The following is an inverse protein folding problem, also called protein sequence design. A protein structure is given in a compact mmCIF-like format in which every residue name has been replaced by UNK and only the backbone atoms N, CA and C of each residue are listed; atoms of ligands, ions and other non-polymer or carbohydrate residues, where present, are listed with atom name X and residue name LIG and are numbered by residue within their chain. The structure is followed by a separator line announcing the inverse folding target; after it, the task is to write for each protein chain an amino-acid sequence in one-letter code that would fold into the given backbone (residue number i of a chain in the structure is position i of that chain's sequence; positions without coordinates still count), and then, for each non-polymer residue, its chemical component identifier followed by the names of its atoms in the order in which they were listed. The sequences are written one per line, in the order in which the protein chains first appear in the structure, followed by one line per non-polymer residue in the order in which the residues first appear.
data_IF_279949888902
#
_entry.id   IF_279949888902
#
_cell.length_a   1.000
_cell.length_b   1.000
_cell.length_c   1.000
_cell.angle_alpha   90.00
_cell.angle_beta   90.00
_cell.angle_gamma   90.00
#
_symmetry.space_group_name_H-M   'P 1'
#
loop_
_entity.id
_entity.type
_entity.pdbx_description
1 polymer ?
#
# COMPACT_ATOMS: atom_id res chain seq x y z
N UNK A 1 13.76 -14.53 16.66
CA UNK A 1 13.91 -14.26 15.48
C UNK A 1 13.43 -15.37 14.69
N UNK A 2 12.53 -14.95 13.60
CA UNK A 2 12.01 -15.45 13.09
C UNK A 2 12.75 -16.27 11.99
N UNK A 3 12.55 -17.57 11.29
CA UNK A 3 12.97 -17.94 9.93
C UNK A 3 11.84 -17.92 9.22
N UNK A 4 12.15 -17.50 7.64
CA UNK A 4 11.12 -18.34 6.55
C UNK A 4 11.52 -19.61 6.48
N UNK A 5 10.57 -20.41 6.25
CA UNK A 5 10.21 -21.92 6.06
C UNK A 5 10.63 -21.98 4.84
N UNK A 6 11.59 -23.03 4.41
CA UNK A 6 12.23 -23.78 3.27
C UNK A 6 11.19 -23.52 2.06
N UNK A 7 9.87 -23.93 2.44
CA UNK A 7 8.73 -23.98 1.37
C UNK A 7 8.42 -22.99 0.74
N UNK A 8 8.71 -22.03 1.02
CA UNK A 8 8.19 -20.45 0.18
C UNK A 8 9.76 -20.01 -0.08
N UNK A 9 10.37 -20.67 0.06
CA UNK A 9 11.54 -20.23 -1.27
C UNK A 9 11.98 -21.52 -2.31
N UNK A 10 11.53 -23.04 -1.89
CA UNK A 10 11.65 -23.58 -2.76
C UNK A 10 10.94 -23.07 -4.47
N UNK A 11 11.72 -23.68 -5.57
CA UNK A 11 10.89 -23.73 -7.03
C UNK A 11 10.73 -25.32 -7.27
N UNK A 12 10.64 -26.18 -6.79
CA UNK A 12 9.94 -27.51 -6.64
C UNK A 12 8.28 -27.00 -6.30
N UNK A 13 8.16 -26.27 -5.27
CA UNK A 13 7.18 -25.77 -4.97
C UNK A 13 6.61 -24.47 -5.20
N UNK A 14 6.21 -24.70 -6.57
CA UNK A 14 5.46 -22.99 -7.23
C UNK A 14 3.91 -23.59 -7.29
N UNK A 15 3.83 -25.29 -7.52
CA UNK A 15 2.24 -25.47 -7.61
C UNK A 15 1.69 -24.98 -6.49
N UNK A 16 1.97 -25.00 -4.96
CA UNK A 16 1.50 -24.57 -3.61
C UNK A 16 0.69 -23.50 -3.93
N UNK A 17 1.48 -22.50 -4.55
CA UNK A 17 0.94 -21.14 -4.58
C UNK A 17 0.05 -20.64 -5.84
N UNK A 18 -0.25 -21.73 -6.76
CA UNK A 18 -1.54 -21.67 -7.95
C UNK A 18 -2.73 -21.24 -7.27
N UNK A 19 -3.40 -22.06 -5.67
CA UNK A 19 -4.69 -21.49 -5.24
C UNK A 19 -4.91 -20.10 -4.96
N UNK A 20 -3.62 -19.15 -4.76
CA UNK A 20 -3.53 -18.23 -4.28
C UNK A 20 -2.83 -16.93 -5.51
N UNK A 21 -2.68 -17.64 -6.10
CA UNK A 21 -2.57 -16.59 -7.59
C UNK A 21 -3.68 -16.48 -8.58
N UNK A 22 -4.33 -15.35 -8.04
CA UNK A 22 -5.48 -15.26 -8.41
C UNK A 22 -5.82 -14.14 -9.74
N UNK A 23 -4.84 -13.57 -10.19
CA UNK A 23 -4.55 -13.07 -11.30
C UNK A 23 -5.36 -11.65 -11.60
N UNK A 24 -5.72 -10.83 -10.38
CA UNK A 24 -6.16 -9.73 -9.83
C UNK A 24 -5.39 -8.93 -10.98
N UNK A 25 -4.39 -8.96 -10.43
CA UNK A 25 -3.06 -7.66 -11.63
C UNK A 25 -2.23 -8.45 -12.01
N UNK A 26 -1.45 -8.02 -12.75
CA UNK A 26 -0.04 -7.97 -13.53
C UNK A 26 1.01 -8.73 -12.73
N UNK A 27 1.79 -9.64 -13.05
CA UNK A 27 2.39 -10.49 -12.21
C UNK A 27 3.47 -9.32 -11.48
N UNK A 28 4.22 -9.88 -10.08
CA UNK A 28 5.41 -9.13 -10.16
C UNK A 28 6.35 -9.20 -10.68
N UNK A 29 6.96 -8.23 -11.41
CA UNK A 29 8.34 -8.01 -12.45
C UNK A 29 9.43 -8.52 -11.93
N UNK A 30 10.44 -9.62 -12.53
CA UNK A 30 11.45 -10.32 -11.65
C UNK A 30 12.50 -8.91 -11.48
N UNK A 31 13.08 -8.15 -12.53
CA UNK A 31 13.76 -6.82 -12.07
C UNK A 31 13.40 -6.41 -10.68
N UNK A 32 11.86 -5.97 -10.15
CA UNK A 32 11.54 -5.63 -9.04
C UNK A 32 11.33 -6.37 -7.94
N UNK A 33 11.20 -7.95 -8.02
CA UNK A 33 11.60 -8.66 -7.57
C UNK A 33 12.89 -8.78 -7.02
N UNK A 34 13.87 -8.47 -7.74
CA UNK A 34 15.77 -9.10 -7.36
C UNK A 34 15.61 -7.58 -6.52
N UNK A 35 15.66 -6.32 -6.91
CA UNK A 35 15.53 -5.25 -6.19
C UNK A 35 14.96 -5.43 -4.42
N UNK A 36 13.81 -6.14 -4.66
CA UNK A 36 13.24 -6.34 -2.75
C UNK A 36 13.94 -7.11 -2.34
N UNK A 37 14.66 -8.56 -3.25
CA UNK A 37 15.28 -9.33 -2.60
C UNK A 37 16.96 -8.59 -2.07
N UNK A 38 18.10 -7.73 -2.75
CA UNK A 38 18.72 -7.05 -2.64
C UNK A 38 18.83 -6.13 -1.47
N UNK A 39 17.48 -5.60 -1.57
CA UNK A 39 16.99 -4.40 -0.35
C UNK A 39 16.79 -5.49 0.93
N UNK A 40 16.26 -6.91 0.95
CA UNK A 40 16.43 -7.90 2.06
C UNK A 40 17.41 -7.82 2.99
N UNK A 41 18.46 -8.68 1.69
CA UNK A 41 20.13 -9.13 2.03
C UNK A 41 20.81 -8.30 2.91
N UNK A 42 20.70 -6.97 1.95
CA UNK A 42 21.28 -5.14 2.63
C UNK A 42 20.55 -5.09 3.93
N UNK A 43 19.28 -5.23 4.82
CA UNK A 43 18.90 -4.72 5.64
C UNK A 43 18.83 -5.75 6.62
N UNK A 44 19.01 -7.17 6.46
CA UNK A 44 19.22 -8.26 7.50
C UNK A 44 20.23 -8.26 7.81
N UNK A 45 21.23 -8.16 7.06
CA UNK A 45 22.74 -8.18 7.39
C UNK A 45 23.38 -7.10 8.15
N UNK A 46 22.96 -5.69 8.11
CA UNK A 46 23.50 -4.57 8.64
C UNK A 46 24.14 -4.67 9.83
N UNK A 47 25.32 -4.51 10.01
CA UNK A 47 25.90 -4.67 11.44
C UNK A 47 26.82 -3.44 11.54
N UNK A 48 26.46 -2.49 10.83
CA UNK A 48 27.14 -0.64 10.81
C UNK A 48 26.41 -0.15 11.64
N UNK A 49 24.69 -0.21 11.95
CA UNK A 49 24.62 0.38 12.98
C UNK A 49 23.80 -0.16 14.18
N UNK A 50 24.48 -1.58 14.67
CA UNK A 50 23.58 -1.91 16.45
C UNK A 50 22.20 -2.45 15.38
N UNK A 51 21.80 -2.45 14.26
CA UNK A 51 21.09 -3.21 13.82
C UNK A 51 20.80 -5.22 13.77
N UNK A 52 20.30 -5.48 14.67
CA UNK A 52 20.56 -7.10 14.96
C UNK A 52 19.49 -7.72 13.17
N UNK A 53 20.34 -8.77 12.81
CA UNK A 53 19.30 -9.67 12.04
C UNK A 53 18.42 -9.71 12.56
N UNK A 54 17.31 -9.76 11.82
CA UNK A 54 15.88 -10.47 11.60
C UNK A 54 14.73 -11.38 11.21
N UNK A 55 15.91 -11.70 10.40
CA UNK A 55 15.66 -13.11 9.47
C UNK A 55 17.18 -14.02 9.61
N UNK A 56 16.50 -15.30 9.49
CA UNK A 56 17.03 -16.57 9.04
C UNK A 56 16.52 -17.24 8.11
N UNK A 57 16.94 -18.25 6.91
CA UNK A 57 16.65 -18.67 5.61
C UNK A 57 16.47 -18.09 4.42
N UNK A 58 16.00 -18.68 3.47
CA UNK A 58 15.97 -17.58 1.94
C UNK A 58 15.05 -16.86 1.90
N UNK A 59 14.80 -15.81 1.04
CA UNK A 59 14.07 -14.99 0.88
C UNK A 59 12.22 -15.47 0.08
N UNK A 60 11.51 -15.29 0.28
CA UNK A 60 10.25 -16.27 -0.72
C UNK A 60 10.63 -15.95 -2.09
N UNK A 61 10.27 -17.17 -2.68
CA UNK A 61 9.71 -17.27 -4.37
C UNK A 61 9.21 -16.08 -4.74
N UNK A 62 9.47 -15.70 -5.80
CA UNK A 62 9.07 -14.92 -6.77
C UNK A 62 7.23 -15.35 -7.21
N UNK A 63 6.86 -16.39 -7.01
CA UNK A 63 5.69 -16.83 -7.29
C UNK A 63 4.73 -16.28 -5.86
N UNK A 64 5.54 -16.81 -4.86
CA UNK A 64 5.08 -16.57 -3.08
C UNK A 64 4.62 -15.29 -3.62
N UNK A 65 5.58 -14.60 -3.08
CA UNK A 65 5.52 -12.61 -3.32
C UNK A 65 4.28 -12.50 -4.63
N UNK A 66 4.32 -13.12 -5.70
CA UNK A 66 2.76 -12.81 -6.31
C UNK A 66 2.17 -13.34 -6.08
N UNK A 67 1.44 -14.81 -5.35
CA UNK A 67 0.53 -15.21 -4.70
C UNK A 67 -0.20 -14.01 -3.31
N UNK A 68 1.07 -13.43 -2.72
CA UNK A 68 0.88 -12.09 -1.57
C UNK A 68 0.37 -11.17 -2.20
N UNK A 69 1.00 -10.79 -3.37
CA UNK A 69 0.24 -9.25 -4.11
C UNK A 69 -1.08 -9.73 -4.53
N UNK A 70 -1.47 -10.63 -5.43
CA UNK A 70 -2.85 -11.14 -5.50
C UNK A 70 -3.88 -11.46 -4.10
N UNK A 71 -3.35 -11.75 -3.04
CA UNK A 71 -4.14 -12.01 -2.04
C UNK A 71 -4.54 -10.76 -1.25
N UNK A 72 -3.38 -9.56 -1.27
CA UNK A 72 -4.15 -8.08 -0.77
C UNK A 72 -5.15 -7.73 -1.77
N UNK A 73 -5.14 -7.45 -3.29
CA UNK A 73 -6.50 -7.39 -3.87
C UNK A 73 -7.54 -7.80 -3.79
N UNK A 74 -7.30 -9.41 -2.92
CA UNK A 74 -9.01 -9.88 -3.12
C UNK A 74 -9.17 -9.55 -2.27
N UNK A 75 -8.33 -9.98 -0.50
CA UNK A 75 -8.87 -9.41 0.81
C UNK A 75 -8.56 -8.24 1.30
N UNK A 76 -7.91 -7.34 1.11
CA UNK A 76 -7.26 -6.04 1.88
C UNK A 76 -7.39 -5.08 0.88
N UNK A 77 -7.83 -4.85 -0.41
CA UNK A 77 -7.85 -3.80 -1.22
C UNK A 77 -9.56 -3.66 -0.74
N UNK A 78 -10.55 -3.98 -0.63
CA UNK A 78 -12.32 -3.91 -0.51
C UNK A 78 -12.02 -2.87 0.77
N UNK A 79 -11.06 -3.38 1.82
CA UNK A 79 -11.90 -2.38 2.70
C UNK A 79 -10.83 -1.55 2.83
N UNK A 80 -9.63 -1.18 1.96
CA UNK A 80 -8.59 0.28 1.98
C UNK A 80 -8.71 0.36 0.57
N UNK A 81 -9.32 0.68 -0.28
CA UNK A 81 -9.47 1.09 -1.44
C UNK A 81 -9.20 2.31 -2.09
N UNK A 82 -7.59 2.31 -1.57
CA UNK A 82 -6.68 3.66 -1.94
C UNK A 82 -5.75 3.37 -3.12
N UNK A 83 -5.24 2.36 -3.43
CA UNK A 83 -4.91 2.42 -4.76
C UNK A 83 -5.61 1.73 -5.57
N UNK A 84 -5.55 2.13 -7.04
CA UNK A 84 -6.42 2.13 -8.41
C UNK A 84 -6.12 0.72 -9.05
N UNK A 85 -6.86 -0.58 -8.31
CA UNK A 85 -6.85 -1.77 -9.21
C UNK A 85 -6.88 -1.72 -10.53
N UNK A 86 -7.98 -1.09 -11.01
CA UNK A 86 -7.72 -1.60 -12.81
C UNK A 86 -7.07 -0.65 -13.48
N UNK A 87 -5.67 -0.01 -12.93
CA UNK A 87 -4.42 0.68 -13.34
C UNK A 87 -3.03 0.29 -12.74
N UNK A 88 -3.47 -0.43 -11.80
CA UNK A 88 -2.51 -0.96 -11.64
C UNK A 88 -1.53 -1.59 -12.23
N UNK A 89 0.11 -1.11 -12.38
CA UNK A 89 1.04 -2.07 -13.01
C UNK A 89 1.99 -2.02 -12.45
N UNK A 90 2.42 -3.10 -12.00
CA UNK A 90 3.80 -3.04 -10.88
C UNK A 90 5.01 -3.02 -11.67
N UNK A 91 5.01 -2.65 -12.60
CA UNK A 91 5.85 -2.35 -13.19
C UNK A 91 6.76 -0.83 -13.43
N UNK A 92 5.27 -0.16 -13.12
CA UNK A 92 5.44 1.24 -13.09
C UNK A 92 5.94 2.00 -11.51
N UNK A 93 5.22 0.88 -10.52
CA UNK A 93 5.19 1.13 -9.26
C UNK A 93 6.71 1.06 -8.69
N UNK A 94 6.76 2.06 -7.23
CA UNK A 94 7.94 1.84 -6.59
C UNK A 94 7.79 0.75 -5.89
N UNK A 95 9.34 -0.01 -5.81
CA UNK A 95 9.87 -1.35 -5.51
C UNK A 95 9.19 -1.99 -3.61
N UNK A 96 8.64 -0.07 -2.88
CA UNK A 96 8.54 -0.12 -1.56
C UNK A 96 7.32 -0.43 -1.80
N UNK A 97 6.58 0.18 -2.40
CA UNK A 97 4.93 -0.04 -2.56
C UNK A 97 5.02 -1.72 -3.08
N UNK A 98 5.25 -1.96 -4.15
CA UNK A 98 5.15 -3.37 -3.93
C UNK A 98 5.36 -4.42 -2.93
N UNK A 99 6.60 -4.43 -2.17
CA UNK A 99 7.18 -4.76 -1.01
C UNK A 99 6.11 -4.48 0.28
N UNK A 100 5.68 -3.43 0.11
CA UNK A 100 4.19 -3.20 1.18
C UNK A 100 2.88 -4.03 1.18
N UNK A 101 2.14 -4.40 -0.54
CA UNK A 101 1.22 -5.11 -0.89
C UNK A 101 1.58 -6.51 -0.47
N UNK A 102 2.79 -6.63 -0.98
CA UNK A 102 3.32 -8.47 -0.27
C UNK A 102 3.12 -8.48 1.00
N UNK A 103 3.12 -7.86 1.93
CA UNK A 103 3.68 -7.56 3.32
C UNK A 103 2.58 -7.85 3.57
N UNK A 104 1.30 -7.24 3.33
CA UNK A 104 -0.29 -7.25 3.48
C UNK A 104 -0.46 -8.48 3.39
N UNK A 105 -0.73 -8.78 2.27
CA UNK A 105 -0.94 -9.61 1.36
C UNK A 105 -0.65 -10.91 1.85
N UNK A 106 0.45 -11.61 2.41
CA UNK A 106 1.06 -12.82 2.55
C UNK A 106 -0.19 -12.89 3.90
N UNK A 107 -0.51 -12.15 4.63
CA UNK A 107 -1.13 -12.64 6.41
C UNK A 107 -2.47 -12.98 5.51
N UNK A 108 -3.01 -12.95 4.52
CA UNK A 108 -3.95 -13.55 4.21
C UNK A 108 -4.30 -15.03 3.50
N UNK A 109 -3.28 -15.26 3.26
CA UNK A 109 -2.33 -16.96 2.92
C UNK A 109 -2.93 -17.78 4.17
N UNK A 110 -3.52 -18.93 3.08
CA UNK A 110 -4.14 -19.84 3.97
C UNK A 110 -3.22 -21.68 4.02
N UNK A 111 -1.84 -20.98 2.85
CA UNK A 111 -0.78 -21.54 3.42
C UNK A 111 -0.13 -21.27 4.62
N UNK A 112 0.29 -22.79 5.79
CA UNK A 112 0.90 -22.48 6.74
C UNK A 112 1.78 -22.11 6.74
N UNK A 113 3.14 -22.29 6.56
CA UNK A 113 4.12 -21.31 6.35
C UNK A 113 3.98 -20.09 6.17
N UNK A 114 3.17 -19.24 5.50
CA UNK A 114 2.80 -18.24 5.48
C UNK A 114 2.96 -16.91 6.43
N UNK A 115 2.15 -17.96 7.52
CA UNK A 115 1.72 -17.20 8.66
C UNK A 115 3.25 -16.63 9.80
N UNK A 116 4.27 -17.91 9.42
CA UNK A 116 5.37 -17.63 10.52
C UNK A 116 6.07 -16.21 9.61
N UNK A 117 5.81 -16.20 8.32
CA UNK A 117 6.80 -15.02 7.94
C UNK A 117 6.03 -13.57 7.67
N UNK A 118 4.60 -13.20 8.31
CA UNK A 118 4.04 -11.97 8.26
C UNK A 118 4.75 -10.96 8.87
N UNK A 119 5.59 -11.52 10.05
CA UNK A 119 6.31 -10.84 10.89
C UNK A 119 7.76 -10.12 10.14
N UNK A 120 7.77 -11.12 9.83
CA UNK A 120 9.29 -11.11 9.40
C UNK A 120 9.33 -9.98 7.59
N UNK A 121 8.32 -10.00 7.24
CA UNK A 121 8.11 -8.92 6.26
C UNK A 121 7.42 -7.54 6.52
N UNK A 122 7.04 -7.77 7.80
CA UNK A 122 6.87 -6.76 8.57
C UNK A 122 7.63 -5.59 9.32
N UNK A 123 9.16 -6.19 9.77
CA UNK A 123 9.78 -5.53 10.03
C UNK A 123 10.90 -5.50 8.79
N UNK A 124 10.91 -5.86 8.18
CA UNK A 124 11.39 -5.83 6.94
C UNK A 124 10.98 -4.44 6.02
N UNK A 125 9.59 -4.50 5.95
CA UNK A 125 8.80 -3.35 5.38
C UNK A 125 9.06 -2.02 6.21
N UNK A 126 9.19 -2.30 7.54
CA UNK A 126 9.21 -1.33 8.85
C UNK A 126 10.61 -0.53 8.38
N UNK A 127 11.78 -1.61 8.54
CA UNK A 127 13.38 -0.77 8.39
C UNK A 127 13.42 -0.19 6.30
N UNK A 128 13.33 -1.17 5.86
CA UNK A 128 12.74 -0.53 3.93
C UNK A 128 12.56 0.79 4.35
N UNK A 129 11.05 1.37 4.86
CA UNK A 129 10.88 2.27 4.89
C UNK A 129 11.41 3.42 5.15
N UNK A 130 11.94 3.40 6.59
CA UNK A 130 12.77 4.60 7.22
C UNK A 130 14.18 4.47 6.26
N UNK A 131 14.70 3.53 5.81
CA UNK A 131 16.09 3.18 4.85
C UNK A 131 15.35 4.32 3.37
N UNK A 132 14.29 4.24 2.86
CA UNK A 132 14.24 5.01 1.90
C UNK A 132 13.95 6.56 2.26
N UNK A 133 13.76 6.80 3.40
CA UNK A 133 13.95 8.56 3.71
C UNK A 133 14.80 8.64 4.12
N UNK A 134 15.98 8.01 4.64
CA UNK A 134 17.04 8.74 4.95
C UNK A 134 18.12 8.55 3.63
N UNK A 135 17.95 7.09 2.74
CA UNK A 135 18.66 7.80 1.74
C UNK A 135 17.90 8.87 0.96
N UNK A 136 16.85 9.17 0.87
CA UNK A 136 16.33 10.06 0.04
C UNK A 136 15.32 10.69 0.74
N UNK A 137 15.56 12.36 1.45
CA UNK A 137 14.37 12.64 2.16
C UNK A 137 13.12 13.39 1.33
N UNK A 138 13.60 13.59 -0.12
CA UNK A 138 12.42 13.99 -1.32
C UNK A 138 11.60 13.14 -1.21
N UNK A 139 11.51 12.03 -0.70
CA UNK A 139 10.44 10.59 -0.91
C UNK A 139 9.39 10.92 -0.03
N UNK A 140 10.12 11.93 0.79
CA UNK A 140 8.81 12.65 1.72
C UNK A 140 7.73 12.91 1.37
N UNK A 141 7.52 13.60 -0.02
CA UNK A 141 7.18 14.63 -1.32
C UNK A 141 6.01 13.57 -1.64
N UNK A 142 6.29 12.26 -1.95
CA UNK A 142 6.37 11.54 -3.10
C UNK A 142 4.82 10.63 -2.62
N UNK A 143 3.53 10.64 -3.42
CA UNK A 143 2.23 10.12 -2.84
C UNK A 143 2.86 8.68 -2.29
N UNK A 144 3.78 7.60 -3.28
CA UNK A 144 4.06 6.06 -2.90
C UNK A 144 4.19 6.27 -1.82
N UNK A 145 5.15 6.93 -1.24
CA UNK A 145 5.88 6.86 -0.05
C UNK A 145 4.72 6.82 0.85
N UNK A 146 3.39 7.69 0.98
CA UNK A 146 2.30 7.91 1.95
C UNK A 146 1.62 6.58 2.16
N UNK A 147 0.87 6.00 0.42
CA UNK A 147 1.00 4.44 0.30
C UNK A 147 1.47 3.21 0.80
N UNK A 148 2.54 3.33 0.38
CA UNK A 148 3.88 2.37 1.52
C UNK A 148 3.43 2.27 2.92
N UNK A 149 3.78 3.99 3.71
CA UNK A 149 3.75 4.03 4.89
C UNK A 149 2.46 4.00 5.89
N UNK A 150 1.34 4.33 5.12
CA UNK A 150 -0.22 3.91 5.48
C UNK A 150 -0.19 2.17 5.48
N UNK A 151 0.27 0.70 4.71
CA UNK A 151 0.40 -0.44 4.77
C UNK A 151 1.01 -0.56 5.74
N UNK A 152 2.46 -0.18 6.05
CA UNK A 152 3.59 -0.24 7.00
C UNK A 152 2.81 0.12 8.36
N UNK A 153 2.34 0.94 8.39
CA UNK A 153 1.30 1.39 9.92
C UNK A 153 0.39 0.76 10.27
N UNK A 154 -0.49 -0.59 9.22
CA UNK A 154 -1.31 -1.11 9.49
C UNK A 154 -0.74 -2.20 9.52
N UNK A 155 0.09 -2.92 9.12
CA UNK A 155 0.83 -3.98 9.55
C UNK A 155 1.58 -4.04 10.80
N UNK A 156 2.25 -2.90 11.16
CA UNK A 156 2.76 -2.87 12.51
C UNK A 156 1.76 -2.91 13.75
N UNK A 157 0.60 -2.11 13.01
CA UNK A 157 -0.39 -2.43 14.56
C UNK A 157 -1.10 -3.48 14.69
N UNK A 158 -1.14 -4.36 13.81
CA UNK A 158 -1.87 -5.24 14.11
C UNK A 158 -0.82 -6.62 13.90
N UNK A 159 0.27 -6.50 14.53
CA UNK A 159 1.30 -7.57 14.52
C UNK A 159 1.47 -8.27 15.98
N UNK A 160 1.51 -9.65 15.46
CA UNK A 160 1.78 -10.50 16.59
C UNK A 160 2.84 -10.23 17.63
N UNK A 161 4.16 -9.47 17.18
CA UNK A 161 5.29 -9.11 17.44
C UNK A 161 4.92 -8.19 18.23
N UNK A 162 4.89 -7.77 19.56
CA UNK A 162 4.20 -6.40 20.18
C UNK A 162 6.03 -5.42 20.06
N UNK A 163 6.89 -6.12 20.02
CA UNK A 163 7.42 -4.82 19.73
C UNK A 163 7.52 -4.14 18.33
N UNK A 164 7.06 -4.30 17.13
CA UNK A 164 6.56 -3.78 16.13
C UNK A 164 5.13 -3.09 16.60
N UNK A 165 4.08 -3.66 17.10
CA UNK A 165 3.43 -2.68 17.53
C UNK A 165 3.29 -1.60 18.37
N UNK A 166 4.44 -1.97 19.71
CA UNK A 166 5.26 -0.61 19.91
C UNK A 166 5.78 0.18 19.38
N UNK A 167 6.70 0.10 18.26
CA UNK A 167 7.25 0.48 16.93
C UNK A 167 6.16 1.25 15.89
N UNK A 168 4.82 0.71 16.36
CA UNK A 168 3.71 1.51 15.28
C UNK A 168 3.57 2.67 15.91
N UNK A 169 3.45 2.77 17.14
CA UNK A 169 2.85 4.10 18.13
C UNK A 169 3.99 5.21 17.28
N UNK A 170 5.42 4.93 17.49
CA UNK A 170 6.38 5.80 16.82
C UNK A 170 6.53 6.77 15.45
N UNK A 171 5.70 5.52 14.90
CA UNK A 171 5.74 5.59 13.22
C UNK A 171 4.60 6.39 12.98
N UNK A 172 3.43 6.59 14.21
CA UNK A 172 2.04 7.59 13.37
C UNK A 172 2.59 9.06 13.60
N UNK A 173 3.30 9.30 13.91
CA UNK A 173 3.76 10.78 13.79
C UNK A 173 4.30 10.75 12.30
N UNK A 174 4.87 10.11 11.59
CA UNK A 174 6.01 10.00 10.50
C UNK A 174 5.15 10.11 9.78
N UNK A 175 4.30 9.20 9.54
CA UNK A 175 2.91 9.17 8.56
C UNK A 175 2.21 10.29 8.16
N UNK A 176 1.84 10.96 9.53
CA UNK A 176 1.18 11.96 9.40
C UNK A 176 1.74 13.17 8.85
N UNK A 177 3.56 13.14 8.84
CA UNK A 177 4.04 14.33 8.41
C UNK A 177 4.27 14.23 6.92
N UNK A 178 4.29 12.71 6.25
CA UNK A 178 4.04 12.16 5.10
C UNK A 178 2.81 12.82 4.20
N UNK A 179 2.29 12.72 4.91
CA UNK A 179 0.47 12.73 4.52
C UNK A 179 0.40 14.43 4.10
N UNK A 180 0.90 15.01 5.30
CA UNK A 180 0.92 16.65 5.27
C UNK A 180 1.72 17.34 3.92
N UNK A 181 3.14 16.52 3.68
CA UNK A 181 3.70 16.99 2.89
C UNK A 181 3.29 16.06 1.37
N UNK A 182 2.53 15.61 1.25
CA UNK A 182 1.93 15.24 -0.37
C UNK A 182 0.73 15.48 0.04
N UNK A 183 0.19 16.56 0.81
CA UNK A 183 -1.36 17.60 0.91
C UNK A 183 -2.25 16.50 0.65
N UNK A 184 -2.13 15.39 0.76
CA UNK A 184 -3.56 14.43 0.82
C UNK A 184 -4.81 15.06 1.42
N UNK A 185 -4.73 15.90 2.34
CA UNK A 185 -5.70 16.30 2.89
C UNK A 185 -6.30 17.23 2.77
N UNK A 186 -5.90 18.47 1.66
CA UNK A 186 -6.74 19.36 1.17
C UNK A 186 -7.03 19.46 -0.61
N UNK A 187 -8.29 19.43 -0.64
CA UNK A 187 -8.49 19.43 -2.39
C UNK A 187 -7.69 20.82 -2.81
N UNK A 188 -6.45 20.47 -4.02
CA UNK A 188 -5.80 21.64 -4.71
C UNK A 188 -6.52 21.06 -5.91
N UNK A 189 -6.75 21.91 -6.87
CA UNK A 189 -7.57 21.91 -7.86
C UNK A 189 -8.94 22.06 -8.26
N UNK A 190 -9.48 22.37 -9.86
CA UNK A 190 -10.60 22.53 -9.94
C UNK A 190 -11.36 20.89 -9.52
N UNK A 191 -12.94 21.31 -9.29
CA UNK A 191 -13.79 20.73 -9.20
C UNK A 191 -13.67 19.36 -10.40
N UNK A 192 -13.95 18.57 -9.87
CA UNK A 192 -13.84 17.51 -11.52
C UNK A 192 -14.61 17.76 -12.86
N UNK A 193 -16.02 18.42 -11.68
CA UNK A 193 -17.32 18.65 -12.96
C UNK A 193 -16.47 20.00 -14.02
N UNK A 194 -15.12 19.67 -14.12
CA UNK A 194 -14.83 20.96 -15.41
C UNK A 194 -13.64 20.41 -15.79
N UNK A 195 -14.24 19.06 -16.66
CA UNK A 195 -13.31 18.63 -18.13
C UNK A 195 -13.24 19.82 -18.47
N UNK A 196 -12.01 20.20 -18.84
CA UNK A 196 -11.51 21.04 -19.99
C UNK A 196 -11.74 21.01 -21.03
N UNK A 197 -12.87 21.64 -22.34
CA UNK A 197 -13.36 20.81 -23.38
C UNK A 197 -12.17 20.67 -24.28
N UNK A 198 -11.10 20.79 -23.70
CA UNK A 198 -9.53 20.50 -24.87
C UNK A 198 -8.55 19.61 -24.08
N UNK A 199 -8.89 19.53 -22.89
CA UNK A 199 -8.12 18.08 -22.24
C UNK A 199 -8.42 16.87 -22.60
N UNK A 200 -7.52 15.67 -23.22
CA UNK A 200 -7.80 14.91 -23.86
C UNK A 200 -7.91 14.33 -22.74
N UNK A 201 -9.52 12.92 -22.48
CA UNK A 201 -10.28 12.12 -21.73
C UNK A 201 -9.12 10.94 -20.60
N UNK A 202 -7.78 10.54 -21.34
CA UNK A 202 -7.21 9.94 -20.63
C UNK A 202 -5.91 10.75 -19.82
N UNK A 203 -6.27 11.86 -20.05
CA UNK A 203 -5.56 12.60 -19.25
C UNK A 203 -6.21 13.87 -17.79
N UNK A 204 -7.81 13.42 -18.42
CA UNK A 204 -8.67 13.96 -17.50
C UNK A 204 -8.53 12.70 -16.22
N UNK A 205 -8.58 11.44 -17.02
CA UNK A 205 -9.04 10.31 -15.81
C UNK A 205 -8.03 9.80 -15.15
N UNK A 206 -6.75 10.10 -15.62
CA UNK A 206 -5.10 9.99 -14.77
C UNK A 206 -5.03 11.03 -14.17
N UNK A 207 -5.34 12.50 -13.92
CA UNK A 207 -5.40 13.41 -13.08
C UNK A 207 -6.75 13.33 -11.82
N UNK A 208 -8.20 13.05 -12.30
CA UNK A 208 -9.02 12.59 -11.44
C UNK A 208 -8.59 11.20 -10.75
N UNK A 209 -8.06 10.11 -11.18
CA UNK A 209 -7.74 8.97 -10.46
C UNK A 209 -6.30 9.34 -9.48
N UNK A 210 -5.59 10.03 -10.00
CA UNK A 210 -4.09 10.80 -9.15
C UNK A 210 -5.06 11.40 -7.75
N UNK A 211 -6.14 12.36 -7.72
CA UNK A 211 -6.92 13.25 -6.94
C UNK A 211 -7.13 12.15 -6.15
N UNK A 212 -8.52 11.01 -6.42
CA UNK A 212 -8.88 10.16 -5.91
C UNK A 212 -8.28 9.22 -5.05
N UNK A 213 -7.38 8.86 -5.99
CA UNK A 213 -6.30 7.92 -4.78
C UNK A 213 -6.05 8.45 -3.71
N UNK A 214 -5.60 9.89 -3.50
CA UNK A 214 -4.72 11.02 -2.05
C UNK A 214 -6.25 11.14 -1.49
N UNK A 215 -7.85 11.38 -2.09
CA UNK A 215 -8.85 11.37 -1.08
C UNK A 215 -8.94 10.28 -0.62
N UNK A 216 -9.00 9.09 -0.81
CA UNK A 216 -9.11 7.57 -0.29
C UNK A 216 -8.11 7.35 0.66
N UNK A 217 -6.61 7.84 0.45
CA UNK A 217 -5.88 7.62 1.25
C UNK A 217 -6.00 8.46 2.54
N UNK A 218 -5.93 9.64 2.50
CA UNK A 218 -6.34 10.66 3.72
C UNK A 218 -7.52 10.09 4.49
N UNK A 219 -8.50 9.65 3.86
CA UNK A 219 -9.71 9.14 4.52
C UNK A 219 -8.76 7.50 5.39
N UNK A 220 -8.23 6.88 4.68
CA UNK A 220 -8.21 5.39 5.12
C UNK A 220 -6.69 5.50 6.46
N UNK A 221 -6.02 7.19 6.30
CA UNK A 221 -5.06 7.26 7.32
C UNK A 221 -6.09 8.29 8.64
N UNK A 222 -6.88 8.97 8.51
CA UNK A 222 -7.98 8.98 9.17
C UNK A 222 -8.69 8.22 10.15
N UNK A 223 -9.23 7.34 9.06
CA UNK A 223 -9.62 6.09 9.92
C UNK A 223 -8.74 5.29 10.55
N UNK A 224 -7.67 5.01 10.13
CA UNK A 224 -6.67 4.10 11.00
C UNK A 224 -6.65 4.88 12.46
N UNK A 225 -6.06 6.38 11.96
CA UNK A 225 -5.78 7.49 13.54
C UNK A 225 -6.93 7.38 14.44
N UNK A 226 -8.78 7.13 13.84
CA UNK A 226 -9.58 7.14 14.89
C UNK A 226 -9.90 5.15 15.28
N UNK A 227 -9.39 5.03 14.79
CA UNK A 227 -9.04 3.70 15.42
C UNK A 227 -8.03 3.22 16.07
N UNK A 228 -7.23 4.19 16.15
CA UNK A 228 -5.74 3.69 17.08
C UNK A 228 -6.41 4.76 18.95
N UNK A 229 -7.31 5.52 18.47
CA UNK A 229 -8.23 6.04 19.78
C UNK A 229 -8.73 5.27 20.24
N UNK A 230 -9.76 4.53 19.38
CA UNK A 230 -10.77 3.73 20.19
C UNK A 230 -9.84 2.01 20.62
N UNK A 231 -8.76 1.75 19.78
CA UNK A 231 -8.47 0.53 20.74
C UNK A 231 -7.55 0.42 21.55
N UNK A 232 -6.87 1.92 20.88
CA UNK A 232 -5.42 1.80 22.10
C UNK A 232 -5.05 3.40 23.04
N UNK A 233 -6.49 3.56 23.03
CA UNK A 233 -6.49 4.83 23.69
C UNK A 233 -5.23 6.30 23.41
N UNK A 234 -5.15 6.25 22.32
CA UNK A 234 -3.70 6.93 21.90
C UNK A 234 -4.67 8.00 21.38
N UNK A 235 -3.79 9.45 21.76
CA UNK A 235 -4.67 10.60 21.14
C UNK A 235 -4.34 11.10 19.82
N UNK A 236 -6.09 11.15 18.88
CA UNK A 236 -5.60 11.35 17.45
C UNK A 236 -4.68 12.60 16.70
N UNK A 237 -3.67 12.74 16.19
CA UNK A 237 -2.94 12.86 15.64
C UNK A 237 -3.45 13.70 14.42
N UNK A 238 -4.83 13.19 13.64
CA UNK A 238 -5.21 13.64 12.15
C UNK A 238 -6.63 14.22 12.78
N UNK A 239 -6.71 16.01 13.30
CA UNK A 239 -7.63 15.97 13.80
C UNK A 239 -8.97 16.20 12.23
N UNK A 240 -9.82 16.09 13.01
CA UNK A 240 -11.06 15.97 11.79
C UNK A 240 -10.63 17.10 11.28
N UNK A 241 -11.04 18.37 11.38
CA UNK A 241 -10.58 20.17 10.96
C UNK A 241 -9.90 19.57 9.75
N UNK A 242 -8.56 18.66 9.43
CA UNK A 242 -7.86 18.77 8.64
C UNK A 242 -8.44 17.93 7.23
N UNK A 243 -9.56 17.23 7.27
CA UNK A 243 -10.09 16.74 6.20
C UNK A 243 -10.73 17.69 5.76
N UNK A 244 -10.29 18.74 4.89
CA UNK A 244 -10.77 19.29 3.90
C UNK A 244 -11.25 18.94 2.30
N UNK A 245 -11.80 17.42 2.62
CA UNK A 245 -11.82 17.16 1.44
C UNK A 245 -13.44 16.36 0.94
N UNK A 246 -13.60 16.75 -0.26
CA UNK A 246 -14.99 15.79 -0.56
C UNK A 246 -14.90 14.30 0.11
N UNK A 247 -16.20 14.11 -0.20
CA UNK A 247 -16.30 12.43 0.33
C UNK A 247 -15.46 11.67 -1.11
N UNK A 248 -14.90 10.43 -0.74
CA UNK A 248 -14.61 9.58 -2.19
C UNK A 248 -15.82 9.67 -3.29
N UNK A 249 -15.03 9.45 -4.46
CA UNK A 249 -16.23 8.97 -5.36
C UNK A 249 -17.01 7.69 -5.54
N UNK A 250 -17.80 7.75 -6.32
CA UNK A 250 -18.46 6.30 -6.28
C UNK A 250 -17.81 5.14 -6.77
N UNK A 251 -17.74 3.75 -5.78
CA UNK A 251 -17.29 2.87 -6.31
C UNK A 251 -17.28 2.20 -7.76
N UNK A 252 -18.24 2.47 -8.67
CA UNK A 252 -18.42 2.72 -10.02
C UNK A 252 -17.14 3.00 -10.59
N UNK A 253 -17.11 4.90 -10.25
CA UNK A 253 -16.07 6.14 -11.04
C UNK A 253 -14.77 5.11 -10.46
N UNK A 254 -14.25 4.86 -9.53
CA UNK A 254 -13.29 4.23 -8.76
C UNK A 254 -12.84 3.26 -9.79
N UNK A 255 -13.82 2.16 -9.79
CA UNK A 255 -13.66 0.97 -10.57
C UNK A 255 -13.35 0.92 -12.27
N UNK A 256 -13.46 2.27 -12.49
CA UNK A 256 -13.83 2.38 -14.34
C UNK A 256 -12.54 1.84 -14.72
N UNK A 257 -12.49 0.96 -15.47
CA UNK A 257 -11.08 0.58 -16.01
C UNK A 257 -10.54 1.19 -17.06
N UNK A 258 -11.14 2.20 -18.01
CA UNK A 258 -10.32 3.23 -18.85
C UNK A 258 -11.16 4.41 -19.05
N UNK A 259 -10.63 5.37 -19.22
CA UNK A 259 -11.13 6.86 -19.30
C UNK A 259 -12.46 7.14 -19.99
N UNK A 260 -12.85 6.02 -21.03
CA UNK A 260 -13.98 5.80 -21.45
C UNK A 260 -15.15 5.30 -20.90
N UNK A 261 -14.89 4.55 -20.13
CA UNK A 261 -15.94 3.96 -19.13
C UNK A 261 -16.03 4.76 -18.16
N UNK A 262 -14.75 5.57 -17.42
CA UNK A 262 -15.15 6.39 -16.88
C UNK A 262 -15.94 7.45 -16.78
N UNK A 263 -16.10 8.20 -18.23
CA UNK A 263 -16.24 9.28 -18.58
C UNK A 263 -18.11 8.93 -18.83
N UNK A 264 -18.21 8.28 -19.21
CA UNK A 264 -19.36 7.34 -19.71
C UNK A 264 -20.29 7.00 -18.35
N UNK A 265 -19.55 6.88 -17.01
CA UNK A 265 -20.66 6.65 -16.14
C UNK A 265 -20.41 8.21 -15.51
N UNK A 266 -19.72 9.00 -15.57
CA UNK A 266 -19.48 10.63 -15.06
C UNK A 266 -20.83 11.09 -15.63
N UNK A 267 -21.04 10.78 -17.36
CA UNK A 267 -22.37 11.75 -17.81
C UNK A 267 -23.61 11.21 -17.02
N UNK A 268 -23.40 9.78 -16.88
CA UNK A 268 -24.98 8.98 -16.16
C UNK A 268 -24.83 9.69 -15.15
N UNK A 269 -23.77 10.09 -14.26
CA UNK A 269 -24.29 10.34 -12.76
C UNK A 269 -24.91 12.18 -12.49
N UNK A 270 -24.27 12.73 -13.83
CA UNK A 270 -24.82 14.11 -14.26
C UNK A 270 -25.67 14.05 -14.47
N UNK A 271 -26.67 13.08 -15.39
CA UNK A 271 -28.31 13.45 -15.69
C UNK A 271 -28.93 13.07 -14.44
N UNK A 272 -28.60 12.07 -13.70
CA UNK A 272 -29.51 11.54 -12.52
C UNK A 272 -29.71 12.88 -11.39
N UNK A 273 -28.47 13.90 -11.40
CA UNK A 273 -28.14 14.87 -10.39
C UNK A 273 -29.13 16.11 -10.63
N UNK A 274 -29.69 16.20 -11.51
CA UNK A 274 -30.65 16.99 -12.27
C UNK A 274 -32.53 16.77 -12.05
N UNK A 275 -32.46 15.74 -11.93
CA UNK A 275 -34.02 15.16 -11.97
C UNK A 275 -34.94 15.10 -11.07
#
# INVERSE_FOLDING_TARGET
MGTFDPILSSRDSDDIWCPEDLAHVNPLPRQKYDQIVAKFESLNNTTEAGYKQFSTGAFPSLTACNAFMQLFFEEFDPLFPFIHKPSFDPRQEHWLVLLALVTIGCRYSKIPAAADCVDIFQEFLRRAFHATIEEDYRTTHEPWLAQAGLLNQIGLQFSRDLRLTESAQSIRSLIASVCRKVNCFNEIGPRINAIDPGQPCAEAWRLWRRKESMCRLAYSVWLLDSQNALFFDLPPIIPTDLLRLPLPGTEELWRAPTAAAWLEILQKQGKDGES
#
